data_IF_043218060050
#
_entry.id   IF_043218060050
#
_cell.length_a   1.000
_cell.length_b   1.000
_cell.length_c   1.000
_cell.angle_alpha   90.00
_cell.angle_beta   90.00
_cell.angle_gamma   90.00
#
_symmetry.space_group_name_H-M   'P 1'
#
loop_
_entity.id
_entity.type
_entity.pdbx_description
1 polymer ?
#
# COMPACT_ATOMS: atom_id res chain seq x y z
N UNK A 1 -9.51 8.89 1.14
CA UNK A 1 -9.34 10.30 0.78
C UNK A 1 -9.06 10.18 -0.89
N UNK A 2 -9.41 10.89 -1.80
CA UNK A 2 -9.03 10.78 -2.68
C UNK A 2 -8.92 12.50 -3.68
N UNK A 3 -7.90 12.31 -4.23
CA UNK A 3 -7.75 14.02 -4.77
C UNK A 3 -7.10 13.45 -6.36
N UNK A 4 -6.75 14.48 -6.90
CA UNK A 4 -5.68 14.66 -8.66
C UNK A 4 -4.71 13.49 -7.89
N UNK A 5 -4.55 12.43 -8.95
CA UNK A 5 -3.68 11.43 -8.70
C UNK A 5 -3.22 11.21 -7.72
N UNK A 6 -4.06 11.17 -6.21
CA UNK A 6 -3.60 10.72 -4.82
C UNK A 6 -4.95 10.17 -3.85
N UNK A 7 -4.89 9.40 -3.24
CA UNK A 7 -5.08 8.97 -2.12
C UNK A 7 -5.54 7.20 -2.16
N UNK A 8 -6.60 6.72 -1.58
CA UNK A 8 -7.14 5.45 -1.09
C UNK A 8 -8.21 5.21 -1.71
N UNK A 9 -7.94 4.16 -3.35
CA UNK A 9 -9.66 4.00 -4.14
C UNK A 9 -9.56 2.47 -3.84
N UNK A 10 -10.61 2.19 -3.56
CA UNK A 10 -11.38 0.61 -3.35
C UNK A 10 -12.33 0.83 -3.98
N UNK A 11 -13.28 -0.26 -4.41
CA UNK A 11 -14.09 -0.66 -5.27
C UNK A 11 -14.69 -2.10 -4.22
N UNK A 12 -16.39 -1.79 -4.29
CA UNK A 12 -17.11 -2.25 -3.37
C UNK A 12 -16.74 -3.63 -4.41
N UNK A 13 -17.38 -4.52 -3.46
CA UNK A 13 -17.42 -6.04 -3.92
C UNK A 13 -19.23 -5.94 -4.93
N UNK A 14 -19.75 -6.86 -5.74
CA UNK A 14 -20.59 -7.14 -6.76
C UNK A 14 -21.81 -6.98 -5.41
N UNK A 15 -22.98 -6.44 -5.32
CA UNK A 15 -23.88 -6.57 -4.54
C UNK A 15 -23.45 -6.14 -3.13
N UNK A 16 -22.63 -4.89 -2.94
CA UNK A 16 -22.72 -4.22 -1.72
C UNK A 16 -23.48 -3.02 -2.28
N UNK A 17 -24.25 -2.74 -0.93
CA UNK A 17 -24.81 -1.68 -0.64
C UNK A 17 -24.30 -0.30 -0.83
N UNK A 18 -24.94 0.36 -1.30
CA UNK A 18 -24.17 1.86 -1.72
C UNK A 18 -25.39 2.97 -1.97
N UNK A 19 -24.56 4.19 -1.23
CA UNK A 19 -25.41 5.44 -0.97
C UNK A 19 -25.08 6.49 -2.48
N UNK A 20 -25.70 6.33 -3.21
CA UNK A 20 -25.91 7.11 -4.48
C UNK A 20 -25.65 8.87 -4.14
N UNK A 21 -25.37 9.60 -4.69
CA UNK A 21 -25.27 10.97 -4.53
C UNK A 21 -24.92 11.79 -6.18
N UNK A 22 -25.60 12.68 -6.50
CA UNK A 22 -25.86 13.27 -7.62
C UNK A 22 -24.85 14.42 -7.45
N UNK A 23 -24.27 15.00 -8.44
CA UNK A 23 -23.30 15.95 -8.51
C UNK A 23 -24.22 17.45 -8.56
N UNK A 24 -23.88 17.92 -7.84
CA UNK A 24 -25.08 19.35 -7.74
C UNK A 24 -26.57 18.92 -8.07
N UNK A 25 -27.39 18.03 -7.01
CA UNK A 25 -28.71 17.69 -7.03
C UNK A 25 -28.61 17.09 -8.32
N UNK A 26 -28.34 17.17 -9.47
CA UNK A 26 -28.21 16.61 -11.11
C UNK A 26 -28.40 14.88 -11.03
N UNK A 27 -29.78 14.47 -11.64
CA UNK A 27 -29.59 13.21 -11.96
C UNK A 27 -29.07 12.26 -12.55
N UNK A 28 -28.42 13.06 -13.84
CA UNK A 28 -27.77 12.58 -14.75
C UNK A 28 -26.32 12.81 -14.63
N UNK A 29 -26.01 13.04 -13.63
CA UNK A 29 -24.61 12.98 -12.75
C UNK A 29 -24.42 11.94 -11.27
N UNK A 30 -25.16 10.55 -11.26
CA UNK A 30 -24.57 10.08 -10.39
C UNK A 30 -22.72 9.69 -9.84
N UNK A 31 -22.92 9.61 -8.37
CA UNK A 31 -21.48 9.12 -7.80
C UNK A 31 -21.89 7.89 -6.60
N UNK A 32 -21.07 6.97 -6.39
CA UNK A 32 -21.46 6.95 -5.03
C UNK A 32 -20.19 7.56 -4.15
N UNK A 33 -20.98 8.00 -2.73
CA UNK A 33 -20.51 8.67 -1.51
C UNK A 33 -20.36 8.23 -0.88
N UNK A 34 -20.61 6.38 -0.40
CA UNK A 34 -20.59 5.74 0.48
C UNK A 34 -20.88 4.45 0.33
N UNK A 35 -19.87 3.39 0.42
CA UNK A 35 -20.00 2.13 0.78
C UNK A 35 -21.09 1.97 2.36
N UNK A 36 -22.61 1.09 2.63
CA UNK A 36 -22.91 1.32 3.53
C UNK A 36 -22.14 -0.38 4.07
N UNK A 37 -22.01 -0.45 5.36
CA UNK A 37 -21.73 -1.93 5.70
C UNK A 37 -22.74 -3.02 5.95
N UNK A 38 -24.47 -2.72 5.56
CA UNK A 38 -25.38 -3.56 6.01
C UNK A 38 -24.91 -4.67 5.35
N UNK A 39 -25.08 -5.81 5.77
CA UNK A 39 -25.00 -7.62 5.79
C UNK A 39 -23.54 -8.01 5.56
N UNK A 40 -22.42 -7.54 6.23
CA UNK A 40 -21.32 -7.78 6.23
C UNK A 40 -20.36 -7.34 7.48
N UNK A 41 -20.13 -8.08 7.81
CA UNK A 41 -19.37 -8.09 8.85
C UNK A 41 -18.33 -7.59 9.07
N UNK A 42 -18.27 -6.87 10.51
CA UNK A 42 -16.85 -5.24 10.75
C UNK A 42 -15.44 -6.13 10.44
N UNK A 43 -14.41 -5.49 10.07
CA UNK A 43 -13.31 -6.51 10.33
C UNK A 43 -12.85 -6.38 11.78
N UNK A 44 -11.84 -7.26 12.24
CA UNK A 44 -11.76 -7.26 13.70
C UNK A 44 -10.80 -6.07 14.16
N UNK A 45 -11.43 -5.10 14.35
CA UNK A 45 -9.90 -3.71 14.55
C UNK A 45 -10.69 -3.11 15.68
N UNK A 46 -10.14 -2.44 17.01
CA UNK A 46 -10.11 -1.98 17.67
C UNK A 46 -10.44 -0.17 18.10
N UNK A 47 -10.61 0.43 18.68
CA UNK A 47 -10.78 2.17 19.43
C UNK A 47 -9.41 2.59 19.42
N UNK A 48 -9.05 3.24 18.01
CA UNK A 48 -7.90 4.06 18.03
C UNK A 48 -6.59 3.41 17.16
N UNK A 49 -7.18 2.36 16.41
CA UNK A 49 -6.66 1.37 15.32
C UNK A 49 -6.75 2.11 14.08
N UNK A 50 -5.62 2.11 13.18
CA UNK A 50 -6.21 2.08 11.42
C UNK A 50 -6.20 0.94 11.14
N UNK A 51 -7.03 0.34 9.76
CA UNK A 51 -7.19 -0.77 9.47
C UNK A 51 -7.80 -0.44 8.13
N UNK A 52 -6.80 -0.76 6.99
CA UNK A 52 -6.67 -0.96 5.39
C UNK A 52 -6.86 -3.08 5.50
N UNK A 53 -7.98 -3.73 4.63
CA UNK A 53 -7.79 -4.84 4.74
C UNK A 53 -8.69 -5.33 3.86
N UNK A 54 -8.12 -6.33 2.84
CA UNK A 54 -8.84 -7.07 2.10
C UNK A 54 -9.30 -8.29 2.73
N UNK A 55 -8.97 -8.96 3.29
CA UNK A 55 -9.52 -9.80 4.40
C UNK A 55 -8.28 -10.19 5.36
N UNK A 56 -8.66 -11.07 6.47
CA UNK A 56 -8.78 -10.88 7.55
C UNK A 56 -6.71 -11.18 7.67
N UNK A 57 -5.86 -12.09 6.59
CA UNK A 57 -4.54 -12.36 6.59
C UNK A 57 -3.62 -11.08 5.37
N UNK A 58 -4.63 -10.38 5.15
CA UNK A 58 -3.96 -9.77 4.10
C UNK A 58 -4.71 -8.18 4.88
N UNK A 59 -3.59 -7.25 5.20
CA UNK A 59 -3.99 -5.96 5.72
C UNK A 59 -2.98 -5.11 5.88
N UNK A 60 -3.01 -3.96 6.44
CA UNK A 60 -1.91 -2.82 6.82
C UNK A 60 -2.83 -2.37 8.13
N UNK A 61 -2.22 -2.39 8.75
CA UNK A 61 -2.59 -1.76 10.06
C UNK A 61 -1.69 -1.19 11.43
N UNK A 62 -2.00 -0.35 11.63
CA UNK A 62 -1.56 0.92 12.77
C UNK A 62 -2.37 0.50 13.95
N UNK A 63 -1.81 -0.25 15.03
CA UNK A 63 -1.75 -0.35 16.21
C UNK A 63 -2.32 0.29 17.17
N UNK A 64 -2.70 0.22 18.36
CA UNK A 64 -3.23 1.66 19.27
C UNK A 64 -1.94 1.67 20.21
N UNK A 65 -0.67 1.15 19.65
CA UNK A 65 0.74 1.29 20.77
C UNK A 65 1.51 1.67 19.57
N UNK A 66 1.09 2.18 17.74
CA UNK A 66 1.79 2.34 16.85
C UNK A 66 2.84 1.59 16.19
N UNK A 67 2.48 0.41 16.78
CA UNK A 67 3.19 -1.22 15.96
C UNK A 67 2.56 -0.82 14.05
N UNK A 68 3.11 -1.04 13.39
CA UNK A 68 2.80 -1.31 11.83
C UNK A 68 3.03 -2.78 11.21
N UNK A 69 2.03 -3.07 11.38
CA UNK A 69 2.01 -4.54 11.17
C UNK A 69 1.40 -4.57 9.29
N UNK A 70 1.85 -5.45 8.52
CA UNK A 70 1.48 -6.00 7.33
C UNK A 70 1.78 -7.28 6.54
N UNK A 71 0.71 -7.83 7.17
CA UNK A 71 0.92 -9.22 6.60
C UNK A 71 0.33 -9.65 5.06
N UNK A 72 0.52 -10.27 4.52
CA UNK A 72 0.06 -11.19 3.36
C UNK A 72 0.29 -12.12 2.72
N UNK A 73 -0.28 -13.27 2.51
CA UNK A 73 0.01 -14.37 1.61
C UNK A 73 0.27 -14.41 0.46
N UNK A 74 0.82 -13.29 -0.33
CA UNK A 74 1.00 -12.80 -1.21
C UNK A 74 2.22 -12.18 -1.70
N UNK A 75 2.88 -12.02 -3.05
CA UNK A 75 4.10 -11.18 -3.30
C UNK A 75 4.02 -9.88 -2.79
N UNK A 76 4.76 -9.19 -1.76
CA UNK A 76 4.83 -7.77 -1.74
C UNK A 76 6.34 -7.38 -2.63
N UNK A 77 6.08 -6.55 -3.68
CA UNK A 77 6.80 -5.93 -4.58
C UNK A 77 7.08 -4.55 -4.16
N UNK A 78 8.36 -4.07 -3.58
CA UNK A 78 8.48 -2.28 -3.55
C UNK A 78 9.89 -2.18 -4.41
N UNK A 79 9.62 -0.80 -5.00
CA UNK A 79 10.32 -0.54 -6.10
C UNK A 79 10.93 1.19 -5.04
N UNK A 80 12.07 1.50 -5.27
CA UNK A 80 12.20 3.06 -4.50
C UNK A 80 13.57 3.05 -4.87
N UNK A 81 13.78 4.60 -4.92
CA UNK A 81 15.20 5.12 -5.33
C UNK A 81 16.07 4.65 -4.28
N UNK A 82 15.91 4.45 -2.85
CA UNK A 82 16.44 4.89 -1.73
C UNK A 82 15.71 3.84 -0.89
N UNK A 83 16.19 2.93 -0.18
CA UNK A 83 15.87 2.40 0.99
C UNK A 83 16.68 2.16 2.28
N UNK A 84 16.22 3.28 3.28
CA UNK A 84 17.10 3.25 4.55
C UNK A 84 16.40 2.87 5.80
N UNK A 85 16.66 1.40 6.18
CA UNK A 85 15.87 0.77 7.15
C UNK A 85 17.04 0.83 8.65
N UNK A 86 16.57 1.51 9.75
CA UNK A 86 17.37 1.90 10.92
C UNK A 86 16.41 0.87 11.91
N UNK A 87 16.82 0.28 12.70
CA UNK A 87 16.14 -0.52 13.71
C UNK A 87 17.50 -0.99 14.75
N UNK A 88 16.90 -1.09 16.01
CA UNK A 88 17.87 -1.80 16.95
C UNK A 88 18.08 -3.12 17.14
N UNK A 89 16.89 -3.78 16.40
CA UNK A 89 16.97 -5.21 16.02
C UNK A 89 16.22 -5.42 14.40
N UNK A 90 16.47 -6.22 13.43
CA UNK A 90 16.06 -6.48 12.72
C UNK A 90 16.01 -8.19 12.46
N UNK A 91 15.34 -8.91 11.97
CA UNK A 91 15.31 -10.21 11.83
C UNK A 91 14.65 -9.97 10.38
N UNK A 92 15.10 -11.34 9.52
CA UNK A 92 14.67 -11.80 8.45
C UNK A 92 14.92 -13.39 8.30
N UNK A 93 14.16 -13.85 7.84
CA UNK A 93 14.21 -15.45 7.19
C UNK A 93 13.72 -15.52 6.20
N UNK A 94 14.71 -16.22 5.33
CA UNK A 94 14.25 -16.05 3.88
C UNK A 94 14.81 -17.50 2.80
N UNK A 95 14.47 -18.20 2.13
CA UNK A 95 14.89 -18.90 1.60
C UNK A 95 15.95 -18.63 0.87
N UNK A 96 15.45 -17.47 -0.28
CA UNK A 96 16.95 -17.04 -1.08
C UNK A 96 17.16 -15.87 -1.17
N UNK A 97 17.80 -15.22 -1.67
CA UNK A 97 18.01 -13.76 -1.87
C UNK A 97 19.27 -13.92 -2.77
N UNK A 98 18.57 -12.68 -3.72
CA UNK A 98 19.35 -12.25 -5.54
C UNK A 98 19.64 -11.05 -5.11
N UNK A 99 20.81 -10.30 -5.46
CA UNK A 99 20.79 -9.21 -5.15
C UNK A 99 22.02 -8.79 -6.73
N UNK A 100 21.49 -7.88 -7.03
CA UNK A 100 22.62 -7.12 -8.68
C UNK A 100 22.78 -6.11 -8.12
N UNK A 101 24.19 -6.00 -8.11
CA UNK A 101 25.01 -4.55 -7.73
C UNK A 101 26.14 -4.16 -9.01
N UNK A 102 25.27 -3.28 -9.75
CA UNK A 102 25.89 -2.50 -11.06
C UNK A 102 26.26 -0.97 -10.37
N UNK A 103 28.08 -1.46 -10.26
CA UNK A 103 28.71 -0.71 -10.55
C UNK A 103 29.45 0.27 -11.35
N UNK A 104 29.08 1.73 -11.82
CA UNK A 104 29.59 2.75 -12.35
C UNK A 104 30.97 2.77 -12.16
N UNK A 105 31.89 2.42 -13.15
CA UNK A 105 32.79 3.08 -12.93
C UNK A 105 33.70 4.14 -13.76
N UNK A 106 34.26 5.15 -13.00
CA UNK A 106 34.25 6.44 -13.80
C UNK A 106 36.07 5.57 -14.08
N UNK A 107 36.18 5.48 -15.45
CA UNK A 107 37.94 5.46 -15.57
C UNK A 107 38.45 7.13 -15.54
N UNK A 108 39.70 7.53 -14.54
CA UNK A 108 40.36 8.19 -14.60
C UNK A 108 40.87 8.93 -16.22
N UNK A 109 40.95 10.09 -16.33
CA UNK A 109 41.22 10.89 -17.57
C UNK A 109 42.90 10.14 -18.31
N UNK A 110 43.31 9.57 -17.24
CA UNK A 110 44.70 8.90 -17.81
C UNK A 110 44.59 7.62 -18.26
N UNK A 111 43.75 6.77 -17.77
CA UNK A 111 43.41 5.57 -18.26
C UNK A 111 42.49 5.59 -19.29
N UNK A 112 42.59 6.23 -20.04
CA UNK A 112 42.05 6.01 -21.57
C UNK A 112 43.06 6.01 -22.61
N UNK A 113 42.88 4.94 -23.40
CA UNK A 113 43.12 4.73 -24.38
C UNK A 113 43.44 5.76 -25.83
N UNK A 114 44.13 6.28 -25.76
CA UNK A 114 45.07 7.73 -26.68
C UNK A 114 44.80 6.28 -28.28
N UNK A 115 43.45 6.61 -28.99
CA UNK A 115 43.86 6.21 -30.47
C UNK A 115 44.25 7.29 -31.44
#
# INVERSE_FOLDING_TARGET
>A
MAGNDSGMYQFPPEGTLVEIAFTGGRPGKPFVRQTVPEGTSLPDIQPGEQLQQQRAEVSQRVTLAGDWVRPTDQTISETSMARVVKAASEQRELVSRETTVRLRIKLPCWARPHY
#
